data_IF_789697241186
#
_entry.id   IF_789697241186
#
_cell.length_a   1.000
_cell.length_b   1.000
_cell.length_c   1.000
_cell.angle_alpha   90.00
_cell.angle_beta   90.00
_cell.angle_gamma   90.00
#
_symmetry.space_group_name_H-M   'P 1'
#
loop_
_entity.id
_entity.type
_entity.pdbx_description
1 polymer ?
#
# COMPACT_ATOMS: atom_id res chain seq x y z
N UNK A 1 -12.70 -39.78 4.67
CA UNK A 1 -11.64 -39.04 5.79
C UNK A 1 -10.67 -37.87 5.13
N UNK A 2 -11.33 -36.79 4.72
CA UNK A 2 -10.81 -35.74 4.48
C UNK A 2 -9.51 -35.58 5.15
N UNK A 3 -8.50 -35.27 4.52
CA UNK A 3 -6.87 -34.43 5.61
C UNK A 3 -7.02 -33.66 5.51
N UNK A 4 -6.86 -32.77 6.49
CA UNK A 4 -7.37 -31.45 6.80
C UNK A 4 -5.33 -30.93 6.40
N UNK A 5 -4.84 -30.34 5.17
CA UNK A 5 -3.70 -29.91 5.14
C UNK A 5 -3.36 -29.16 6.09
N UNK A 6 -2.14 -29.70 6.55
CA UNK A 6 -1.66 -28.32 7.86
C UNK A 6 -1.79 -26.75 7.59
N UNK A 7 -1.63 -26.19 8.12
CA UNK A 7 -1.64 -24.42 7.64
C UNK A 7 -0.07 -24.49 7.56
N UNK A 8 0.12 -23.83 6.01
CA UNK A 8 1.66 -23.56 5.71
C UNK A 8 1.84 -22.35 6.63
N UNK A 9 2.47 -22.84 7.64
CA UNK A 9 3.32 -21.49 8.48
C UNK A 9 3.92 -21.24 7.65
N UNK A 10 4.38 -19.80 6.89
CA UNK A 10 5.59 -19.35 6.34
C UNK A 10 5.98 -19.14 7.44
N UNK A 11 7.62 -20.10 7.23
CA UNK A 11 8.81 -19.41 8.37
C UNK A 11 9.42 -17.99 8.09
N UNK A 12 9.29 -17.07 8.77
CA UNK A 12 9.39 -15.73 8.66
C UNK A 12 11.03 -16.33 9.16
N UNK A 13 11.92 -15.70 8.52
CA UNK A 13 13.30 -15.76 9.03
C UNK A 13 13.39 -14.87 10.45
N UNK A 14 13.86 -15.58 11.30
CA UNK A 14 13.93 -15.38 12.89
C UNK A 14 14.42 -14.90 13.25
N UNK A 15 15.21 -13.70 12.89
CA UNK A 15 16.16 -12.34 12.94
C UNK A 15 14.53 -11.17 12.61
N UNK A 16 14.08 -11.87 12.28
CA UNK A 16 12.52 -10.44 11.47
C UNK A 16 11.85 -10.80 12.72
N UNK A 17 11.21 -11.85 13.26
CA UNK A 17 10.72 -12.30 14.53
C UNK A 17 11.34 -11.15 15.98
N UNK A 18 12.88 -11.26 15.83
CA UNK A 18 13.33 -10.18 16.99
C UNK A 18 14.01 -9.13 17.05
N UNK A 19 13.50 -8.50 15.53
CA UNK A 19 13.49 -6.76 15.90
C UNK A 19 12.69 -6.13 16.81
N UNK A 20 13.42 -4.85 16.76
CA UNK A 20 12.46 -4.22 17.83
C UNK A 20 11.56 -3.47 16.98
N UNK A 21 11.03 -3.64 16.46
CA UNK A 21 9.86 -3.40 15.72
C UNK A 21 8.83 -3.50 16.51
N UNK A 22 7.54 -2.00 16.52
CA UNK A 22 6.47 -2.18 17.06
C UNK A 22 6.67 -1.92 18.67
N UNK A 23 5.54 -2.62 18.94
CA UNK A 23 5.69 -2.23 20.86
C UNK A 23 5.84 -4.04 21.10
N UNK A 24 7.10 -3.99 21.76
CA UNK A 24 7.88 -5.05 22.87
C UNK A 24 6.63 -6.09 23.29
N UNK A 25 5.55 -5.45 24.04
CA UNK A 25 4.92 -5.80 24.56
C UNK A 25 4.04 -7.24 24.09
N UNK A 26 3.94 -6.74 22.33
CA UNK A 26 3.02 -7.39 21.78
C UNK A 26 3.83 -9.04 21.21
N UNK A 27 5.45 -9.03 21.15
CA UNK A 27 5.94 -9.71 21.33
C UNK A 27 5.42 -11.22 21.57
N UNK A 28 5.01 -12.55 21.04
CA UNK A 28 4.96 -13.92 21.57
C UNK A 28 3.55 -14.06 21.69
N UNK A 29 2.21 -12.52 21.30
CA UNK A 29 0.97 -12.66 21.31
C UNK A 29 0.27 -13.54 20.25
N UNK A 30 -0.83 -14.51 20.38
CA UNK A 30 -1.35 -14.68 19.37
C UNK A 30 -2.22 -14.59 19.19
N UNK A 31 -2.81 -14.24 17.93
CA UNK A 31 -4.28 -13.70 17.35
C UNK A 31 -4.90 -14.68 16.62
N UNK A 32 -6.78 -15.11 16.89
CA UNK A 32 -6.85 -16.25 16.13
C UNK A 32 -7.26 -15.35 14.60
N UNK A 33 -6.79 -16.06 13.51
CA UNK A 33 -7.30 -15.37 12.12
C UNK A 33 -8.76 -16.02 11.92
N UNK A 34 -9.63 -14.90 11.46
CA UNK A 34 -10.84 -15.31 11.06
C UNK A 34 -10.99 -14.94 10.10
N UNK A 35 -11.79 -15.70 9.00
CA UNK A 35 -11.88 -15.58 7.49
C UNK A 35 -12.84 -14.63 7.92
N UNK A 36 -12.82 -13.38 6.76
CA UNK A 36 -13.72 -11.58 6.88
C UNK A 36 -13.11 -11.17 7.85
N UNK A 37 -12.25 -11.83 9.39
CA UNK A 37 -12.45 -10.67 10.39
C UNK A 37 -11.06 -9.66 10.38
N UNK A 38 -11.72 -8.48 11.19
CA UNK A 38 -10.55 -7.80 11.08
C UNK A 38 -10.23 -7.84 12.82
N UNK A 39 -8.99 -7.98 12.64
CA UNK A 39 -7.89 -7.82 14.62
C UNK A 39 -7.56 -6.76 14.86
N UNK A 40 -8.04 -6.19 15.81
CA UNK A 40 -7.22 -5.59 16.69
C UNK A 40 -5.69 -5.93 17.23
N UNK A 41 -4.61 -5.64 16.25
CA UNK A 41 -4.22 -6.19 16.80
C UNK A 41 -2.90 -5.56 18.12
N UNK A 42 -3.70 -4.42 18.90
CA UNK A 42 -3.13 -4.01 19.70
C UNK A 42 -4.09 -4.55 21.15
N UNK A 43 -4.79 -5.20 20.99
CA UNK A 43 -5.89 -6.22 21.95
C UNK A 43 -5.86 -7.60 21.86
N UNK A 44 -5.75 -7.98 20.41
CA UNK A 44 -6.02 -9.19 20.08
C UNK A 44 -7.41 -9.31 19.98
N UNK A 45 -8.51 -8.43 19.75
CA UNK A 45 -9.64 -8.57 19.35
C UNK A 45 -10.28 -8.77 17.86
N UNK A 46 -11.36 -9.37 17.76
CA UNK A 46 -12.01 -8.92 16.67
C UNK A 46 -13.00 -8.10 16.51
N UNK A 47 -12.68 -7.04 15.62
CA UNK A 47 -13.97 -5.90 15.88
C UNK A 47 -14.06 -5.82 14.34
N UNK A 48 -15.76 -5.18 13.92
CA UNK A 48 -16.46 -4.98 12.70
C UNK A 48 -15.70 -3.52 12.48
N UNK A 49 -15.76 -3.35 10.78
CA UNK A 49 -15.70 -2.15 10.17
C UNK A 49 -15.98 -1.15 11.08
N UNK A 50 -17.12 -1.06 11.45
CA UNK A 50 -17.69 0.05 12.29
C UNK A 50 -16.61 0.39 13.23
N UNK A 51 -16.24 -0.72 14.12
CA UNK A 51 -15.53 -0.37 15.27
C UNK A 51 -14.29 0.02 15.09
N UNK A 52 -13.29 -0.41 13.87
CA UNK A 52 -12.36 -0.28 13.20
C UNK A 52 -12.12 1.77 12.62
N UNK A 53 -13.45 1.75 12.21
CA UNK A 53 -13.32 2.89 11.42
C UNK A 53 -13.75 4.32 12.91
N UNK A 54 -14.33 3.66 14.30
CA UNK A 54 -14.19 4.89 15.45
C UNK A 54 -12.66 4.49 15.53
N UNK A 55 -11.77 3.55 16.06
CA UNK A 55 -10.66 3.79 16.58
C UNK A 55 -9.75 4.58 15.91
N UNK A 56 -9.74 4.36 14.67
CA UNK A 56 -9.30 4.97 13.76
C UNK A 56 -9.88 6.73 13.65
N UNK A 57 -10.55 6.99 14.59
CA UNK A 57 -11.16 8.33 14.34
C UNK A 57 -10.25 9.57 14.74
N UNK A 58 -9.44 9.15 15.42
CA UNK A 58 -7.89 10.05 15.63
C UNK A 58 -6.90 10.43 14.58
N UNK A 59 -7.03 9.01 13.49
CA UNK A 59 -5.84 8.79 12.51
C UNK A 59 -5.66 9.88 11.46
N UNK A 60 -4.64 10.39 11.22
CA UNK A 60 -4.60 11.47 10.23
C UNK A 60 -3.99 10.82 8.56
N UNK A 61 -3.39 9.68 8.75
CA UNK A 61 -3.13 9.19 7.39
C UNK A 61 -2.98 7.56 8.25
N UNK A 62 -3.59 6.96 6.74
CA UNK A 62 -3.85 5.46 6.95
C UNK A 62 -2.67 4.54 5.89
N UNK A 63 -1.88 3.56 6.17
CA UNK A 63 -1.97 2.94 5.10
C UNK A 63 -2.25 1.43 5.06
N UNK A 64 -2.39 1.01 4.02
CA UNK A 64 -3.36 0.00 3.56
C UNK A 64 -2.99 -1.02 2.18
N UNK A 65 -1.28 -1.74 3.19
CA UNK A 65 -0.87 -2.42 1.90
C UNK A 65 -1.59 -3.82 1.48
N UNK A 66 -1.07 -4.23 0.14
CA UNK A 66 -1.80 -5.12 -0.53
C UNK A 66 -0.31 -6.09 -0.85
N UNK A 67 -1.44 -7.42 -1.33
CA UNK A 67 -0.80 -8.15 -2.39
C UNK A 67 -1.24 -8.14 -4.08
N UNK A 68 -0.85 -7.01 -4.75
CA UNK A 68 -1.51 -6.52 -6.09
C UNK A 68 -2.35 -8.11 -6.70
N UNK A 69 -2.05 -9.04 -6.41
CA UNK A 69 -2.43 -10.43 -7.30
C UNK A 69 -4.15 -10.84 -6.82
N UNK A 70 -3.99 -10.83 -5.19
CA UNK A 70 -4.89 -10.97 -4.40
C UNK A 70 -6.44 -10.12 -3.62
N UNK A 71 -7.46 -10.62 -4.34
CA UNK A 71 -8.05 -9.89 -4.16
C UNK A 71 -8.63 -9.45 -3.06
N UNK A 72 -8.38 -10.60 -1.98
CA UNK A 72 -9.10 -10.15 -0.19
C UNK A 72 -7.96 -8.80 -0.16
N UNK A 73 -7.31 -8.64 -0.18
CA UNK A 73 -6.07 -7.32 0.08
C UNK A 73 -7.35 -5.96 -0.70
N UNK A 74 -7.74 -6.01 -1.82
CA UNK A 74 -8.54 -5.07 -2.65
C UNK A 74 -9.66 -4.63 -1.59
N UNK A 75 -10.20 -5.94 -1.32
CA UNK A 75 -11.69 -6.15 -0.32
C UNK A 75 -11.80 -5.02 0.26
N UNK A 76 -10.38 -5.77 1.45
CA UNK A 76 -10.12 -4.95 2.56
C UNK A 76 -9.54 -3.50 2.52
N UNK A 77 -9.12 -3.45 1.18
CA UNK A 77 -8.95 -1.63 1.18
C UNK A 77 -10.42 -1.04 0.95
N UNK A 78 -11.08 -1.47 0.84
CA UNK A 78 -12.69 -1.09 -0.28
C UNK A 78 -13.43 -0.88 0.62
N UNK A 79 -13.61 -2.29 1.37
CA UNK A 79 -14.26 -2.52 3.24
C UNK A 79 -13.83 -0.71 4.45
N UNK A 80 -12.48 -0.61 4.24
CA UNK A 80 -11.75 0.33 5.24
C UNK A 80 -12.17 1.83 4.49
N UNK A 81 -11.93 1.68 3.74
CA UNK A 81 -12.36 3.67 2.84
C UNK A 81 -13.96 3.48 2.86
N UNK A 82 -14.64 2.42 2.49
CA UNK A 82 -16.48 2.74 2.58
C UNK A 82 -16.69 2.88 4.31
N UNK A 83 -16.00 2.40 5.34
CA UNK A 83 -16.18 2.24 6.87
C UNK A 83 -15.89 3.37 7.05
N UNK A 84 -14.90 4.09 6.44
CA UNK A 84 -14.59 5.27 7.34
C UNK A 84 -15.19 6.41 6.66
N UNK A 85 -15.62 6.51 5.47
CA UNK A 85 -16.56 7.17 4.91
C UNK A 85 -18.02 7.03 5.39
N UNK A 86 -18.53 6.45 6.00
CA UNK A 86 -19.91 5.67 6.39
C UNK A 86 -19.87 6.58 7.57
N UNK A 87 -18.87 6.64 8.07
CA UNK A 87 -18.62 7.25 9.83
C UNK A 87 -18.18 8.75 9.49
N UNK A 88 -18.98 9.04 8.28
CA UNK A 88 -19.07 11.01 8.22
C UNK A 88 -17.68 11.46 8.12
N UNK A 89 -16.09 10.33 7.90
CA UNK A 89 -15.12 10.90 7.53
C UNK A 89 -15.20 11.49 6.42
N UNK A 90 -14.57 13.31 6.47
CA UNK A 90 -13.58 13.63 5.12
C UNK A 90 -12.56 12.28 4.66
N UNK A 91 -12.63 11.81 3.75
CA UNK A 91 -11.64 10.20 3.07
C UNK A 91 -11.27 11.11 1.81
N UNK A 92 -9.86 10.57 1.71
CA UNK A 92 -9.03 11.16 0.65
C UNK A 92 -8.25 9.69 0.88
N UNK A 93 -7.78 9.49 -1.51
CA UNK A 93 -7.23 8.19 -1.55
C UNK A 93 -6.17 8.57 -2.45
N UNK A 94 -4.70 7.80 -1.38
CA UNK A 94 -3.85 8.13 -2.37
C UNK A 94 -3.27 7.00 -3.34
N UNK A 95 -3.10 7.04 -4.54
CA UNK A 95 -2.88 5.60 -5.30
C UNK A 95 -1.37 5.51 -5.48
N UNK A 96 -0.87 4.78 -5.34
CA UNK A 96 0.26 4.54 -6.27
C UNK A 96 0.79 4.21 -7.30
N UNK A 97 -0.39 3.83 -8.14
CA UNK A 97 0.16 3.19 -9.13
C UNK A 97 -0.09 4.47 -10.15
N UNK A 98 0.08 5.56 -9.89
CA UNK A 98 -0.31 6.92 -10.43
C UNK A 98 0.79 7.84 -9.98
N UNK A 99 1.98 8.15 -10.93
CA UNK A 99 2.95 9.97 -10.13
C UNK A 99 2.13 10.68 -10.33
N UNK A 100 2.47 11.36 -9.27
CA UNK A 100 1.68 13.02 -9.05
C UNK A 100 1.66 13.74 -10.54
N UNK A 101 2.26 13.61 -11.51
CA UNK A 101 2.36 14.41 -12.47
C UNK A 101 1.33 14.02 -13.36
N UNK A 102 0.50 12.70 -13.22
CA UNK A 102 -0.40 12.54 -13.91
C UNK A 102 -1.73 12.57 -12.77
N UNK A 103 -1.62 13.51 -11.76
CA UNK A 103 -2.80 14.45 -11.07
C UNK A 103 -4.03 14.39 -12.27
N UNK A 104 -4.10 15.13 -13.14
CA UNK A 104 -4.92 15.47 -13.72
C UNK A 104 -5.81 14.17 -14.72
N UNK A 105 -5.48 13.09 -15.17
CA UNK A 105 -6.26 11.81 -15.31
C UNK A 105 -7.44 11.51 -14.01
N UNK A 106 -6.66 11.36 -12.44
CA UNK A 106 -7.71 11.74 -11.30
C UNK A 106 -8.73 12.21 -11.31
N UNK A 107 -8.15 13.77 -11.72
CA UNK A 107 -9.21 15.04 -11.28
C UNK A 107 -10.87 14.74 -12.60
N UNK A 108 -9.81 14.11 -13.77
CA UNK A 108 -10.90 14.10 -14.59
C UNK A 108 -11.99 12.76 -14.50
N UNK A 109 -11.45 11.72 -13.65
CA UNK A 109 -12.36 10.77 -13.26
C UNK A 109 -13.00 11.57 -12.41
N UNK A 110 -13.00 11.64 -11.08
CA UNK A 110 -12.97 11.83 -10.30
C UNK A 110 -14.48 12.93 -10.78
N UNK A 111 -14.42 14.17 -11.46
CA UNK A 111 -15.26 15.00 -12.37
C UNK A 111 -16.56 14.00 -12.86
N UNK A 112 -15.93 13.18 -13.38
CA UNK A 112 -17.23 11.86 -14.04
C UNK A 112 -16.91 12.02 -15.72
N UNK A 113 -15.54 12.79 -16.00
CA UNK A 113 -15.42 12.73 -17.29
C UNK A 113 -15.00 11.87 -18.48
N UNK A 114 -14.62 10.83 -18.07
CA UNK A 114 -14.16 9.59 -18.29
C UNK A 114 -15.51 8.39 -18.29
N UNK A 115 -15.65 7.89 -19.25
CA UNK A 115 -16.53 6.53 -18.96
C UNK A 115 -15.64 5.73 -18.30
N UNK A 116 -15.11 4.73 -17.57
CA UNK A 116 -14.47 3.60 -17.08
C UNK A 116 -13.75 3.00 -18.33
N UNK A 117 -14.03 2.71 -19.17
CA UNK A 117 -13.01 2.34 -20.20
C UNK A 117 -12.10 3.13 -20.85
N UNK A 118 -13.21 4.20 -21.20
CA UNK A 118 -11.94 5.59 -21.55
C UNK A 118 -10.75 5.82 -20.25
N UNK A 119 -11.41 5.98 -18.85
CA UNK A 119 -10.42 5.99 -18.12
C UNK A 119 -8.76 4.98 -17.93
N UNK A 120 -9.38 3.68 -17.90
CA UNK A 120 -8.07 2.69 -18.38
C UNK A 120 -7.53 2.96 -19.77
N UNK A 121 -7.86 3.49 -20.63
CA UNK A 121 -7.42 3.54 -21.84
C UNK A 121 -6.17 4.55 -21.63
N UNK A 122 -7.04 5.95 -21.27
CA UNK A 122 -6.12 6.98 -21.35
C UNK A 122 -4.93 7.11 -19.99
N UNK A 123 -5.41 6.10 -18.99
CA UNK A 123 -4.04 5.86 -17.85
C UNK A 123 -3.23 4.96 -18.67
N UNK A 124 -3.68 4.53 -19.78
CA UNK A 124 -2.67 3.39 -20.17
C UNK A 124 -2.33 2.08 -19.01
N UNK A 125 -3.74 1.38 -18.26
CA UNK A 125 -3.25 0.82 -16.84
C UNK A 125 -2.35 -0.24 -17.10
N UNK A 126 -2.40 -0.79 -17.76
CA UNK A 126 -2.04 -2.10 -18.32
C UNK A 126 -0.11 -1.78 -18.29
N UNK A 127 -0.37 -1.09 -19.00
CA UNK A 127 1.44 -0.53 -19.43
C UNK A 127 1.96 -0.19 -17.98
N UNK A 128 1.23 0.63 -17.78
CA UNK A 128 1.62 1.48 -16.26
C UNK A 128 1.86 1.14 -15.40
N UNK A 129 0.56 0.22 -14.57
CA UNK A 129 0.47 -0.72 -13.86
C UNK A 129 0.10 -2.34 -13.91
N UNK A 130 -0.25 -2.67 -14.72
CA UNK A 130 -0.22 -4.11 -15.16
C UNK A 130 -1.09 -5.22 -14.56
N UNK A 131 -0.96 -4.58 -13.45
CA UNK A 131 -2.35 -5.32 -12.89
C UNK A 131 -3.80 -5.50 -13.62
N UNK A 132 -4.98 -6.30 -12.98
CA UNK A 132 -6.20 -6.50 -13.85
C UNK A 132 -6.57 -5.31 -13.23
N UNK A 133 -7.24 -4.23 -14.15
CA UNK A 133 -8.27 -3.57 -13.73
C UNK A 133 -9.61 -3.33 -12.64
N UNK A 134 -9.91 -4.87 -12.86
CA UNK A 134 -10.70 -5.07 -11.61
C UNK A 134 -10.63 -5.64 -10.08
N UNK A 135 -9.40 -5.57 -9.49
CA UNK A 135 -8.65 -5.84 -8.37
C UNK A 135 -9.16 -4.29 -8.07
N UNK A 136 -9.30 -3.17 -8.55
CA UNK A 136 -9.24 -1.61 -7.83
C UNK A 136 -10.31 -1.05 -8.09
N UNK A 137 -11.23 -1.85 -9.64
CA UNK A 137 -12.67 -0.91 -9.98
C UNK A 137 -13.12 -0.48 -8.89
N UNK A 138 -13.35 -1.17 -7.75
CA UNK A 138 -14.69 -1.03 -6.67
C UNK A 138 -14.20 0.54 -6.06
N UNK A 139 -13.31 0.38 -5.77
CA UNK A 139 -12.89 1.80 -5.11
C UNK A 139 -12.71 2.84 -6.00
N UNK A 140 -12.20 2.90 -7.07
CA UNK A 140 -12.63 3.99 -8.52
C UNK A 140 -13.97 4.31 -8.70
N UNK A 141 -14.63 3.18 -8.60
CA UNK A 141 -16.06 3.46 -9.01
C UNK A 141 -16.89 4.20 -7.72
N UNK A 142 -16.73 3.73 -6.42
CA UNK A 142 -17.28 4.11 -5.15
C UNK A 142 -16.57 5.40 -5.08
N UNK A 143 -15.55 5.80 -5.05
CA UNK A 143 -14.98 7.04 -4.95
C UNK A 143 -15.32 8.42 -5.46
N UNK A 144 -15.96 7.90 -6.84
CA UNK A 144 -16.59 9.16 -7.76
C UNK A 144 -17.60 8.99 -7.40
N UNK A 145 -18.65 8.10 -6.95
CA UNK A 145 -20.25 7.73 -6.56
C UNK A 145 -20.41 8.99 -5.77
N UNK A 146 -19.42 8.65 -4.94
CA UNK A 146 -19.15 8.88 -3.47
C UNK A 146 -18.77 10.70 -3.53
N UNK A 147 -17.72 11.48 -4.61
CA UNK A 147 -17.45 12.21 -4.35
C UNK A 147 -15.98 12.39 -3.33
N UNK A 148 -15.22 11.27 -3.25
CA UNK A 148 -13.92 10.80 -2.53
C UNK A 148 -13.12 11.36 -3.73
N UNK A 149 -12.17 12.34 -3.51
CA UNK A 149 -11.09 12.95 -4.17
C UNK A 149 -9.78 11.47 -4.35
N UNK A 150 -9.20 11.12 -4.91
CA UNK A 150 -8.24 10.26 -5.49
C UNK A 150 -6.92 11.30 -5.90
N UNK A 151 -5.85 10.87 -5.08
CA UNK A 151 -4.60 11.47 -5.31
C UNK A 151 -3.51 10.71 -5.48
N UNK A 152 -3.02 10.82 -6.67
CA UNK A 152 -1.77 10.66 -7.06
C UNK A 152 -0.08 10.66 -6.34
N UNK A 153 0.00 9.37 -6.02
CA UNK A 153 1.31 9.90 -4.53
C UNK A 153 2.83 9.40 -5.22
N UNK A 154 2.91 8.98 -6.30
CA UNK A 154 3.99 8.08 -6.12
C UNK A 154 4.58 9.16 -7.47
N UNK A 155 6.48 9.01 -7.25
CA UNK A 155 7.33 9.62 -8.00
C UNK A 155 7.34 9.24 -9.23
N UNK A 156 7.61 10.44 -10.30
CA UNK A 156 7.45 9.61 -11.83
C UNK A 156 8.58 8.30 -12.01
N UNK A 157 8.35 7.73 -12.75
CA UNK A 157 8.99 6.59 -12.89
C UNK A 157 10.54 6.49 -13.36
N UNK A 158 10.63 7.63 -14.19
CA UNK A 158 12.22 7.50 -14.48
C UNK A 158 13.18 8.24 -13.61
N UNK A 159 12.07 9.32 -12.76
CA UNK A 159 13.09 9.23 -11.17
C UNK A 159 13.64 8.28 -10.25
N UNK A 160 12.45 7.09 -10.32
CA UNK A 160 12.77 6.02 -9.66
C UNK A 160 13.67 5.46 -10.18
N UNK A 161 13.60 4.61 -11.72
CA UNK A 161 14.65 4.34 -12.29
C UNK A 161 15.98 4.57 -11.94
N UNK A 162 15.86 6.34 -12.17
CA UNK A 162 17.39 6.84 -11.69
C UNK A 162 18.18 6.76 -10.65
N UNK A 163 17.35 6.96 -9.17
CA UNK A 163 17.64 6.39 -8.68
C UNK A 163 17.96 5.02 -7.70
N UNK A 164 17.47 3.70 -8.85
CA UNK A 164 17.91 2.44 -8.30
C UNK A 164 18.79 2.28 -9.12
N UNK A 165 19.17 3.38 -10.76
CA UNK A 165 20.29 2.95 -11.12
C UNK A 165 21.43 3.61 -10.71
N UNK A 166 21.52 4.88 -10.18
CA UNK A 166 22.93 5.45 -10.20
C UNK A 166 22.88 6.41 -8.31
N UNK A 167 21.27 5.68 -7.52
CA UNK A 167 21.73 5.97 -6.07
C UNK A 167 20.87 8.09 -6.27
N UNK A 168 20.98 8.29 -4.96
CA UNK A 168 20.42 9.77 -4.63
C UNK A 168 21.42 11.07 -4.67
N UNK A 169 22.55 10.39 -4.37
CA UNK A 169 23.19 11.37 -4.86
C UNK A 169 24.44 11.67 -6.22
N UNK A 170 23.78 11.08 -7.28
CA UNK A 170 24.01 11.04 -8.37
C UNK A 170 22.74 11.43 -9.17
N UNK A 171 21.77 11.92 -8.61
CA UNK A 171 20.26 12.54 -9.54
C UNK A 171 20.86 14.21 -10.24
N UNK A 172 20.64 14.24 -11.05
CA UNK A 172 20.19 15.62 -12.21
C UNK A 172 19.17 16.47 -11.04
N UNK A 173 19.84 17.95 -11.07
CA UNK A 173 18.92 18.90 -10.13
C UNK A 173 17.18 18.73 -10.50
N UNK A 174 17.10 18.18 -12.10
CA UNK A 174 16.00 18.10 -12.33
C UNK A 174 14.96 17.15 -11.85
N UNK A 175 15.84 15.82 -11.91
CA UNK A 175 15.69 14.42 -11.12
C UNK A 175 15.05 14.85 -9.64
N UNK A 176 15.62 15.53 -9.06
CA UNK A 176 16.04 15.42 -7.46
C UNK A 176 15.15 16.32 -7.21
N UNK A 177 14.74 17.44 -8.15
CA UNK A 177 12.76 18.38 -7.72
C UNK A 177 11.62 17.14 -7.65
N UNK A 178 11.41 15.89 -8.34
CA UNK A 178 10.74 15.28 -8.38
C UNK A 178 10.60 14.71 -6.77
N UNK A 179 11.68 14.51 -6.41
CA UNK A 179 11.85 13.90 -4.59
C UNK A 179 11.37 14.85 -3.41
N UNK A 180 11.07 14.48 -2.54
CA UNK A 180 11.09 15.32 -1.49
C UNK A 180 12.15 16.08 -0.87
N UNK A 181 11.66 17.48 -0.16
CA UNK A 181 13.53 17.86 -0.06
C UNK A 181 14.09 17.57 1.34
N UNK A 182 13.44 16.44 1.68
CA UNK A 182 14.24 15.62 2.99
C UNK A 182 13.77 14.67 2.67
N UNK A 183 14.53 13.74 2.44
CA UNK A 183 14.03 11.89 3.12
C UNK A 183 14.44 11.71 4.06
N UNK A 184 14.06 11.31 4.97
CA UNK A 184 14.05 10.53 6.39
C UNK A 184 14.40 8.96 6.24
N UNK A 185 15.33 8.95 5.56
CA UNK A 185 15.67 7.35 5.41
C UNK A 185 16.08 6.97 6.52
N UNK A 186 16.98 6.95 7.35
CA UNK A 186 17.78 6.77 8.33
C UNK A 186 17.01 5.85 9.51
N UNK A 187 16.43 4.97 9.40
CA UNK A 187 16.02 4.36 10.23
C UNK A 187 16.52 2.65 10.11
N UNK A 188 17.59 2.15 10.93
CA UNK A 188 18.19 1.27 10.62
C UNK A 188 17.19 0.23 11.30
N UNK A 189 16.31 0.20 11.41
CA UNK A 189 15.04 -1.15 12.60
C UNK A 189 14.42 -1.45 10.59
N UNK A 190 13.82 -0.17 10.19
CA UNK A 190 12.77 -0.50 8.68
C UNK A 190 14.08 -0.87 8.03
N UNK A 191 15.56 -0.77 7.49
CA UNK A 191 16.40 -0.84 6.75
C UNK A 191 16.63 -2.68 6.83
N UNK A 192 16.83 -3.17 8.30
CA UNK A 192 16.97 -4.11 8.61
C UNK A 192 16.16 -5.11 8.45
N UNK A 193 14.49 -4.85 8.47
CA UNK A 193 13.24 -5.26 8.34
C UNK A 193 13.25 -5.87 6.75
N UNK A 194 13.49 -4.49 5.99
CA UNK A 194 13.11 -4.36 4.68
C UNK A 194 14.27 -6.15 4.01
N UNK A 195 15.50 -6.12 4.28
CA UNK A 195 16.94 -6.55 3.76
C UNK A 195 16.40 -8.11 4.05
N UNK A 196 15.74 -8.19 5.78
CA UNK A 196 15.17 -9.94 6.04
C UNK A 196 13.87 -9.89 5.06
N UNK A 197 13.24 -9.24 3.86
CA UNK A 197 12.66 -9.83 3.01
C UNK A 197 13.21 -10.08 2.01
N UNK A 198 14.03 -9.91 1.83
CA UNK A 198 15.08 -9.86 -0.03
C UNK A 198 15.77 -11.54 0.15
N UNK A 199 15.40 -12.22 -0.25
CA UNK A 199 16.33 -13.68 -0.11
C UNK A 199 17.90 -12.92 -1.06
N UNK A 200 19.10 -13.75 0.21
CA UNK A 200 20.11 -12.84 -0.35
C UNK A 200 20.61 -13.60 -2.09
N UNK A 201 20.00 -14.00 -2.65
CA UNK A 201 19.95 -14.56 -3.98
C UNK A 201 18.95 -13.93 -4.58
N UNK A 202 17.98 -13.57 -4.39
CA UNK A 202 17.49 -12.22 -5.04
C UNK A 202 18.12 -11.01 -5.53
N UNK A 203 19.11 -11.51 -6.79
CA UNK A 203 19.96 -10.57 -7.84
C UNK A 203 19.08 -9.70 -8.49
N UNK A 204 17.86 -10.05 -8.64
CA UNK A 204 16.95 -9.38 -10.03
C UNK A 204 16.31 -7.48 -9.42
N UNK A 205 16.47 -7.73 -7.97
CA UNK A 205 15.86 -6.53 -7.77
C UNK A 205 16.54 -5.47 -7.05
N UNK A 206 17.64 -5.55 -6.33
CA UNK A 206 18.34 -4.44 -5.24
C UNK A 206 19.79 -4.52 -5.40
N UNK A 207 20.34 -3.77 -5.85
CA UNK A 207 21.96 -3.87 -5.43
C UNK A 207 22.31 -2.81 -3.99
N UNK A 208 23.18 -2.95 -3.76
CA UNK A 208 23.54 -2.45 -1.97
C UNK A 208 23.36 -0.80 -2.11
N UNK A 209 22.92 -0.27 -3.55
CA UNK A 209 23.35 1.19 -3.87
C UNK A 209 21.63 1.86 -3.50
N UNK A 210 21.00 0.58 -3.82
CA UNK A 210 19.53 1.03 -3.88
C UNK A 210 18.90 0.76 -2.43
N UNK A 211 19.78 0.55 -1.46
CA UNK A 211 19.64 0.01 -0.08
C UNK A 211 19.85 1.33 0.63
N UNK A 212 21.14 2.33 0.06
CA UNK A 212 21.77 3.36 0.55
C UNK A 212 20.74 4.38 0.43
#
# INVERSE_FOLDING_TARGET
SLALGAPCVLMADQAVLHMKIGDPGRNGREVPLVLDGITDTTTGALITPQEMAQKLSGTGILFIGENHTDQEFHNVQFRTIKALHEAGREVLIGLEMFPYTEQALLDNWNTGLYTESGFVELAAWYDNWGYHWNYYRNIFLYAREKGINMYAVNSPREVVKSVRAKGFADLTPEEAAHLPPKLAAENDEHRSMYRAFFDKNDTLHMNDAALD
#
